data_IF_350219187535
#
_entry.id   IF_350219187535
#
_cell.length_a   1.000
_cell.length_b   1.000
_cell.length_c   1.000
_cell.angle_alpha   90.00
_cell.angle_beta   90.00
_cell.angle_gamma   90.00
#
_symmetry.space_group_name_H-M   'P 1'
#
loop_
_entity.id
_entity.type
_entity.pdbx_description
1 polymer ?
#
# COMPACT_ATOMS: atom_id res chain seq x y z
N UNK A 1 14.87 -27.90 -57.92
CA UNK A 1 16.01 -27.66 -58.60
C UNK A 1 17.44 -26.64 -58.38
N UNK A 2 18.86 -27.94 -58.12
CA UNK A 2 20.08 -26.94 -58.09
C UNK A 2 19.96 -26.93 -56.00
N UNK A 3 20.73 -27.49 -55.61
CA UNK A 3 21.99 -28.32 -55.49
C UNK A 3 23.39 -27.77 -54.46
N UNK A 4 23.38 -28.37 -53.12
CA UNK A 4 24.65 -28.24 -52.44
C UNK A 4 25.97 -28.48 -53.31
N UNK A 5 27.32 -27.55 -52.60
CA UNK A 5 28.31 -28.72 -52.36
C UNK A 5 29.13 -28.45 -51.02
N UNK A 6 29.07 -29.57 -50.50
CA UNK A 6 29.91 -29.84 -49.54
C UNK A 6 31.65 -29.97 -49.78
N UNK A 7 32.36 -29.89 -48.66
CA UNK A 7 33.43 -30.35 -48.65
C UNK A 7 34.98 -29.22 -48.31
N UNK A 8 35.33 -29.33 -48.04
CA UNK A 8 36.35 -30.47 -46.90
C UNK A 8 37.82 -29.71 -45.96
N UNK A 9 37.41 -30.66 -44.92
CA UNK A 9 38.55 -31.45 -44.44
C UNK A 9 39.77 -31.56 -43.82
N UNK A 10 40.09 -31.94 -42.75
CA UNK A 10 41.87 -31.85 -42.34
C UNK A 10 42.33 -31.03 -42.00
N UNK A 11 43.31 -30.82 -40.77
CA UNK A 11 43.87 -31.42 -39.94
C UNK A 11 45.53 -31.44 -39.14
N UNK A 12 45.45 -31.12 -38.02
CA UNK A 12 47.03 -30.66 -38.00
C UNK A 12 47.22 -31.04 -36.04
N UNK A 13 47.55 -31.81 -35.86
CA UNK A 13 47.51 -32.36 -34.15
C UNK A 13 49.17 -31.59 -33.48
N UNK A 14 49.09 -31.49 -32.10
CA UNK A 14 49.59 -31.61 -31.07
C UNK A 14 50.61 -30.27 -30.79
N UNK A 15 50.39 -29.63 -29.87
CA UNK A 15 51.53 -29.49 -29.08
C UNK A 15 51.39 -29.96 -27.31
N UNK A 16 51.24 -30.53 -26.56
CA UNK A 16 51.25 -30.16 -24.75
C UNK A 16 52.40 -29.65 -24.25
N UNK A 17 52.24 -28.24 -24.10
CA UNK A 17 53.26 -28.48 -22.59
C UNK A 17 52.38 -27.27 -21.69
N UNK A 18 52.55 -28.70 -20.63
CA UNK A 18 52.07 -27.91 -19.36
C UNK A 18 53.00 -26.69 -18.48
N UNK A 19 52.48 -26.34 -18.08
CA UNK A 19 53.57 -24.85 -17.48
C UNK A 19 53.04 -25.30 -15.61
N UNK A 20 54.12 -25.28 -15.25
CA UNK A 20 54.68 -25.92 -14.03
C UNK A 20 53.69 -25.18 -13.06
N UNK A 21 53.85 -25.95 -11.60
CA UNK A 21 53.00 -25.27 -10.59
C UNK A 21 54.03 -24.63 -9.48
N UNK A 22 54.07 -22.99 -9.73
CA UNK A 22 54.87 -22.17 -8.78
C UNK A 22 54.63 -21.07 -9.38
N UNK A 23 53.90 -20.38 -7.83
CA UNK A 23 53.53 -19.05 -7.32
C UNK A 23 52.17 -18.78 -6.68
N UNK A 24 52.11 -18.90 -6.01
CA UNK A 24 51.44 -18.86 -4.44
C UNK A 24 51.71 -17.86 -3.51
N UNK A 25 51.39 -16.86 -4.01
CA UNK A 25 51.06 -15.35 -2.69
C UNK A 25 50.47 -14.20 -3.87
N UNK A 26 49.70 -14.18 -3.26
CA UNK A 26 48.46 -12.58 -3.44
C UNK A 26 47.41 -13.14 -2.46
N UNK A 27 47.14 -12.91 -1.07
CA UNK A 27 45.74 -13.26 -0.64
C UNK A 27 45.24 -11.32 -0.81
N UNK A 28 44.63 -11.88 -2.16
CA UNK A 28 43.55 -10.28 -2.25
C UNK A 28 42.32 -10.90 -1.36
N UNK A 29 42.28 -10.15 -0.11
CA UNK A 29 41.00 -10.40 0.88
C UNK A 29 40.12 -9.57 0.26
N UNK A 30 39.24 -10.36 -0.51
CA UNK A 30 37.76 -9.50 -1.03
C UNK A 30 37.18 -8.82 0.03
N UNK A 31 36.95 -7.42 -0.26
CA UNK A 31 36.15 -6.71 1.09
C UNK A 31 34.62 -7.36 1.20
N UNK A 32 35.01 -7.24 2.27
CA UNK A 32 33.87 -7.70 2.48
C UNK A 32 32.31 -6.97 2.83
N UNK A 33 31.46 -7.18 1.50
CA UNK A 33 30.59 -6.32 1.68
C UNK A 33 29.84 -6.35 3.38
N UNK A 34 29.91 -5.32 4.01
CA UNK A 34 29.29 -4.91 4.42
C UNK A 34 27.67 -4.61 4.22
N UNK A 35 27.11 -5.52 4.85
CA UNK A 35 25.73 -5.96 4.46
C UNK A 35 24.90 -4.87 5.79
N UNK A 36 25.50 -4.00 5.48
CA UNK A 36 24.40 -2.81 6.43
C UNK A 36 22.98 -3.37 6.32
N UNK A 37 22.55 -4.15 7.29
CA UNK A 37 21.62 -4.33 7.55
C UNK A 37 20.85 -2.87 7.89
N UNK A 38 19.82 -2.55 7.17
CA UNK A 38 18.89 -1.61 6.96
C UNK A 38 17.69 -1.77 8.22
N UNK A 39 17.93 -1.43 9.10
CA UNK A 39 17.25 -1.25 10.62
C UNK A 39 16.10 -1.03 9.97
N UNK A 40 15.05 -2.70 10.16
CA UNK A 40 13.80 -2.45 9.54
C UNK A 40 13.04 -1.43 10.47
N UNK A 41 12.26 -0.54 9.69
CA UNK A 41 11.86 0.60 9.83
C UNK A 41 10.75 0.02 10.68
N UNK A 42 10.66 0.59 11.78
CA UNK A 42 8.98 0.14 12.71
C UNK A 42 7.90 1.14 13.02
N UNK A 43 6.90 1.31 12.50
CA UNK A 43 6.19 2.33 11.41
C UNK A 43 5.16 2.30 13.01
N UNK A 44 5.21 1.76 13.35
CA UNK A 44 3.98 1.52 14.88
C UNK A 44 4.82 2.92 15.73
N UNK A 45 6.40 2.48 16.04
CA UNK A 45 7.08 3.71 16.80
C UNK A 45 7.03 4.95 16.58
N UNK A 46 7.52 5.08 14.74
CA UNK A 46 7.72 6.14 14.28
C UNK A 46 6.33 6.95 14.70
N UNK A 47 4.96 6.26 14.35
CA UNK A 47 3.82 7.06 15.19
C UNK A 47 3.72 7.32 15.60
N UNK A 48 3.16 6.43 17.10
CA UNK A 48 4.01 7.08 18.89
C UNK A 48 4.50 8.14 18.66
N UNK A 49 6.04 8.35 18.52
CA UNK A 49 6.91 9.32 18.69
C UNK A 49 5.90 10.86 18.22
N UNK A 50 5.48 10.29 17.02
CA UNK A 50 4.76 11.70 16.27
C UNK A 50 3.64 11.84 16.92
N UNK A 51 2.64 11.29 17.49
CA UNK A 51 1.88 11.24 18.66
C UNK A 51 1.92 12.46 19.59
N UNK A 52 3.11 11.99 20.36
CA UNK A 52 3.32 12.35 21.68
C UNK A 52 3.94 13.86 21.46
N UNK A 53 4.51 14.55 19.89
CA UNK A 53 5.09 15.56 19.94
C UNK A 53 3.90 16.66 19.10
N UNK A 54 2.46 16.29 18.62
CA UNK A 54 1.57 16.83 18.22
C UNK A 54 1.03 18.02 19.36
N UNK A 55 1.64 19.10 18.83
CA UNK A 55 1.07 20.01 19.36
C UNK A 55 -0.92 20.50 18.77
N UNK A 56 -1.80 20.32 19.48
CA UNK A 56 -3.30 20.51 19.12
C UNK A 56 -3.76 19.32 18.47
N UNK A 57 -4.93 19.59 17.62
CA UNK A 57 -5.49 18.23 16.78
C UNK A 57 -5.19 18.89 15.59
N UNK A 58 -4.45 18.54 14.68
CA UNK A 58 -4.32 18.68 13.45
C UNK A 58 -5.35 17.86 12.60
N UNK A 59 -5.60 18.51 11.61
CA UNK A 59 -6.68 18.22 10.26
C UNK A 59 -6.06 16.72 9.90
N UNK A 60 -6.39 15.34 9.62
CA UNK A 60 -6.32 14.03 8.80
C UNK A 60 -7.40 13.57 7.95
N UNK A 61 -7.04 13.54 6.68
CA UNK A 61 -7.73 12.67 5.70
C UNK A 61 -7.12 11.33 5.97
N UNK A 62 -7.85 10.21 6.48
CA UNK A 62 -8.00 9.22 6.39
C UNK A 62 -9.01 8.29 5.42
N UNK A 63 -8.49 8.03 4.62
CA UNK A 63 -8.42 6.89 3.16
C UNK A 63 -9.13 6.00 3.58
N UNK A 64 -10.87 5.80 4.14
CA UNK A 64 -11.29 4.35 4.42
C UNK A 64 -11.53 3.40 3.39
N UNK A 65 -11.51 2.13 3.71
CA UNK A 65 -12.40 0.95 2.64
C UNK A 65 -13.57 0.60 3.02
N UNK A 66 -14.10 0.17 4.34
CA UNK A 66 -15.64 -0.83 5.09
C UNK A 66 -15.29 0.02 6.39
N UNK A 67 -16.11 -0.22 7.51
CA UNK A 67 -16.84 0.17 8.87
C UNK A 67 -15.48 -0.87 9.54
N UNK A 68 -15.51 -2.03 9.31
CA UNK A 68 -14.62 -3.04 10.17
C UNK A 68 -12.69 -2.09 10.17
N UNK A 69 -12.30 -1.82 8.73
CA UNK A 69 -11.07 -1.40 8.60
C UNK A 69 -10.91 -0.09 9.30
N UNK A 70 -11.93 0.87 9.65
CA UNK A 70 -11.76 2.26 10.06
C UNK A 70 -12.18 2.34 11.44
N UNK A 71 -13.08 1.07 12.22
CA UNK A 71 -13.30 1.31 13.57
C UNK A 71 -12.51 1.44 14.54
N UNK A 72 -11.07 1.01 14.66
CA UNK A 72 -10.27 0.48 15.18
C UNK A 72 -9.28 1.86 15.14
N UNK A 73 -9.02 2.49 14.06
CA UNK A 73 -8.24 3.36 13.50
C UNK A 73 -8.94 4.89 13.69
N UNK A 74 -10.35 5.10 13.82
CA UNK A 74 -10.83 5.77 14.73
C UNK A 74 -10.48 6.01 15.84
N UNK A 75 -10.76 4.95 16.63
CA UNK A 75 -10.35 4.73 17.98
C UNK A 75 -9.52 5.03 18.69
N UNK A 76 -8.28 5.03 17.62
CA UNK A 76 -7.13 4.83 18.13
C UNK A 76 -6.65 6.74 17.93
N UNK A 77 -6.81 7.14 16.26
CA UNK A 77 -6.77 8.56 16.24
C UNK A 77 -7.58 9.92 16.68
N UNK A 78 -8.66 9.14 16.74
CA UNK A 78 -9.91 10.44 16.89
C UNK A 78 -9.72 11.61 18.39
N UNK A 79 -8.47 11.43 19.12
CA UNK A 79 -8.40 11.80 20.02
C UNK A 79 -7.34 13.29 19.60
N UNK A 80 -6.33 12.30 18.49
CA UNK A 80 -5.53 13.43 18.38
C UNK A 80 -5.64 13.87 17.11
N UNK A 81 -6.54 13.66 15.69
CA UNK A 81 -6.88 14.92 14.99
C UNK A 81 -8.40 14.70 15.08
N UNK A 82 -8.64 16.02 14.22
CA UNK A 82 -9.31 16.30 13.46
C UNK A 82 -9.64 15.56 11.99
N UNK A 83 -10.33 14.14 12.15
CA UNK A 83 -10.55 13.28 11.40
C UNK A 83 -11.52 13.52 10.45
N UNK A 84 -11.25 14.08 9.22
CA UNK A 84 -11.89 13.27 7.80
C UNK A 84 -11.97 12.27 7.16
N UNK A 85 -13.12 11.40 6.90
CA UNK A 85 -13.05 9.91 6.10
C UNK A 85 -12.96 10.40 4.57
N UNK A 86 -12.04 9.86 3.80
CA UNK A 86 -12.66 9.84 2.65
C UNK A 86 -12.94 8.10 1.91
N UNK A 87 -13.58 8.44 1.34
CA UNK A 87 -14.05 7.05 0.79
C UNK A 87 -14.33 7.09 -0.70
N UNK A 88 -12.88 6.45 -0.66
CA UNK A 88 -12.86 6.55 -2.44
C UNK A 88 -12.05 5.03 -2.67
N UNK A 89 -13.10 4.56 -3.55
CA UNK A 89 -12.60 2.90 -3.49
C UNK A 89 -13.30 2.20 -4.80
N UNK A 90 -13.02 2.68 -6.10
CA UNK A 90 -13.30 2.40 -7.27
C UNK A 90 -13.01 0.53 -7.59
N UNK A 91 -11.95 0.09 -6.89
CA UNK A 91 -11.46 -1.31 -6.89
C UNK A 91 -12.40 -2.29 -6.49
N UNK A 92 -13.75 -1.62 -5.74
CA UNK A 92 -14.45 -2.75 -5.09
C UNK A 92 -15.66 -3.06 -6.13
N UNK A 93 -15.45 -4.04 -6.16
CA UNK A 93 -16.42 -5.34 -7.25
C UNK A 93 -17.71 -5.93 -6.30
N UNK A 94 -18.15 -6.34 -6.77
CA UNK A 94 -19.17 -5.74 -7.65
C UNK A 94 -19.77 -4.64 -7.10
N UNK A 95 -20.98 -3.38 -7.72
CA UNK A 95 -21.26 -2.23 -7.49
C UNK A 95 -21.81 -2.78 -6.04
N UNK A 96 -22.71 -3.28 -5.55
CA UNK A 96 -23.95 -3.79 -4.61
C UNK A 96 -22.56 -4.16 -3.27
N UNK A 97 -21.54 -5.03 -3.40
CA UNK A 97 -20.46 -4.88 -2.08
C UNK A 97 -19.87 -3.24 -1.71
N UNK A 98 -19.47 -2.28 -2.98
CA UNK A 98 -19.27 -0.75 -2.88
C UNK A 98 -20.39 -0.50 -2.01
N UNK A 99 -21.28 -0.56 -2.63
CA UNK A 99 -22.77 0.35 -1.74
C UNK A 99 -23.00 -0.75 -0.48
N UNK A 100 -22.83 -1.48 -0.28
CA UNK A 100 -23.16 -2.14 1.07
C UNK A 100 -21.83 -2.11 2.12
N UNK A 101 -20.50 -1.54 2.25
CA UNK A 101 -19.83 -1.13 2.57
C UNK A 101 -19.55 0.46 2.85
N UNK A 102 -20.07 0.85 2.12
CA UNK A 102 -20.60 2.57 2.03
C UNK A 102 -21.45 2.47 3.11
N UNK A 103 -23.28 2.18 2.68
CA UNK A 103 -23.97 2.67 4.15
C UNK A 103 -23.27 1.83 5.44
N UNK A 104 -22.47 0.60 5.14
CA UNK A 104 -22.10 0.48 6.77
C UNK A 104 -21.60 1.26 7.60
N UNK A 105 -20.24 1.87 6.59
CA UNK A 105 -19.47 3.17 7.55
C UNK A 105 -20.36 4.29 7.75
N UNK A 106 -21.44 4.42 6.95
CA UNK A 106 -22.41 5.63 7.35
C UNK A 106 -23.18 5.60 8.65
N UNK A 107 -23.39 4.05 8.25
CA UNK A 107 -24.99 3.75 9.59
C UNK A 107 -23.73 3.48 10.67
N UNK A 108 -22.39 3.33 10.60
CA UNK A 108 -21.77 2.58 11.86
C UNK A 108 -21.05 4.50 12.90
N UNK A 109 -20.67 5.66 11.94
CA UNK A 109 -20.45 6.10 12.81
C UNK A 109 -20.76 6.84 13.47
N UNK A 110 -22.18 7.71 13.10
CA UNK A 110 -23.03 8.02 14.69
C UNK A 110 -23.27 7.18 15.67
N UNK A 111 -23.29 5.95 15.46
CA UNK A 111 -23.06 4.83 16.80
C UNK A 111 -21.76 4.79 17.61
N UNK A 112 -21.08 5.27 16.82
CA UNK A 112 -19.36 4.59 17.27
C UNK A 112 -19.03 6.54 18.13
N UNK A 113 -19.23 5.98 19.83
CA UNK A 113 -18.77 6.90 20.42
C UNK A 113 -17.64 7.99 20.12
N UNK A 114 -16.11 7.41 19.79
CA UNK A 114 -15.03 7.80 19.21
C UNK A 114 -15.32 8.69 18.20
N UNK A 115 -15.80 8.44 17.54
CA UNK A 115 -15.98 9.66 15.44
C UNK A 115 -17.41 10.55 16.32
N UNK A 116 -18.31 9.96 17.45
CA UNK A 116 -19.27 11.27 18.09
C UNK A 116 -18.73 11.92 18.58
N UNK A 117 -17.94 11.80 19.56
CA UNK A 117 -17.41 12.91 20.61
C UNK A 117 -16.15 13.63 19.82
N UNK A 118 -15.59 13.04 19.07
CA UNK A 118 -14.60 14.25 18.13
C UNK A 118 -14.93 14.55 17.01
N UNK A 119 -16.12 14.54 16.56
CA UNK A 119 -17.11 14.85 15.42
C UNK A 119 -16.26 14.86 14.12
N UNK A 120 -15.56 13.18 13.80
CA UNK A 120 -15.33 12.87 12.44
C UNK A 120 -16.37 13.05 11.52
N UNK A 121 -15.85 13.53 10.29
CA UNK A 121 -16.45 13.91 9.03
C UNK A 121 -16.50 12.97 8.10
N UNK A 122 -17.22 12.71 7.33
CA UNK A 122 -17.41 11.80 6.22
C UNK A 122 -17.74 12.55 5.07
N UNK A 123 -16.97 11.81 3.84
CA UNK A 123 -16.95 12.51 2.95
C UNK A 123 -16.74 11.12 1.72
N UNK A 124 -18.06 10.91 0.63
CA UNK A 124 -17.80 9.96 -0.28
C UNK A 124 -17.17 10.50 -1.57
N UNK A 125 -16.23 10.10 -2.02
CA UNK A 125 -15.81 10.34 -3.45
C UNK A 125 -16.28 9.69 -4.78
N UNK A 126 -15.94 9.85 -5.86
CA UNK A 126 -16.68 9.55 -6.92
C UNK A 126 -16.30 7.38 -7.66
N UNK A 127 -17.62 6.74 -7.34
CA UNK A 127 -17.04 5.58 -7.48
C UNK A 127 -17.14 5.76 -9.37
N UNK A 128 -15.80 5.40 -9.77
CA UNK A 128 -15.57 5.05 -11.07
C UNK A 128 -14.32 3.90 -11.31
N UNK A 129 -15.20 2.39 -11.40
CA UNK A 129 -14.24 1.25 -11.52
C UNK A 129 -13.17 1.70 -12.45
N UNK A 130 -13.67 2.32 -13.81
CA UNK A 130 -12.86 2.39 -14.69
C UNK A 130 -11.65 3.09 -14.42
N UNK A 131 -11.69 3.80 -13.63
CA UNK A 131 -10.55 4.36 -13.23
C UNK A 131 -9.09 3.21 -12.68
N UNK A 132 -9.63 2.17 -11.64
CA UNK A 132 -8.56 0.99 -11.07
C UNK A 132 -8.44 0.49 -12.37
N UNK A 133 -9.06 0.19 -13.29
CA UNK A 133 -8.60 -0.85 -14.23
C UNK A 133 -7.69 -0.29 -14.88
N UNK A 134 -7.70 0.96 -15.02
CA UNK A 134 -6.68 1.91 -15.91
C UNK A 134 -5.16 1.80 -14.92
N UNK A 135 -5.36 2.20 -13.41
CA UNK A 135 -4.47 2.21 -12.97
C UNK A 135 -3.82 1.30 -12.43
N UNK A 136 -4.19 -0.25 -12.49
CA UNK A 136 -3.61 -1.53 -12.34
C UNK A 136 -3.30 -2.15 -13.57
N UNK A 137 -3.75 -1.70 -15.16
CA UNK A 137 -3.46 -2.24 -16.42
C UNK A 137 -3.41 -3.37 -16.72
N UNK A 138 -4.18 -4.27 -16.50
CA UNK A 138 -4.42 -5.58 -16.28
C UNK A 138 -4.63 -6.29 -18.07
N UNK A 139 -4.77 -5.10 -18.73
CA UNK A 139 -5.51 -4.94 -19.79
C UNK A 139 -4.49 -5.02 -20.43
N UNK A 140 -3.26 -4.83 -20.67
CA UNK A 140 -1.71 -4.74 -21.18
C UNK A 140 -1.24 -5.54 -20.49
N UNK A 141 -0.96 -5.45 -19.54
CA UNK A 141 -0.14 -6.53 -18.78
C UNK A 141 -1.07 -7.72 -18.07
N UNK A 142 -1.67 -8.66 -18.61
CA UNK A 142 -2.70 -10.00 -18.12
C UNK A 142 -1.93 -10.57 -16.99
N UNK A 143 -0.58 -10.75 -17.25
CA UNK A 143 -0.24 -11.66 -15.97
C UNK A 143 -0.63 -10.85 -14.27
N UNK A 144 -1.20 -9.90 -14.43
CA UNK A 144 -1.16 -9.28 -13.14
C UNK A 144 -2.77 -9.40 -12.93
N UNK A 145 -3.44 -10.11 -13.37
CA UNK A 145 -5.01 -10.64 -13.02
C UNK A 145 -4.64 -11.71 -12.45
N UNK A 146 -3.82 -12.67 -12.74
CA UNK A 146 -3.03 -13.74 -11.63
C UNK A 146 -2.36 -13.50 -10.94
N UNK A 147 -2.24 -12.71 -10.36
CA UNK A 147 -0.68 -12.43 -9.49
C UNK A 147 -1.81 -12.32 -7.91
N UNK A 148 -1.15 -12.94 -6.80
CA UNK A 148 -1.83 -12.76 -5.28
C UNK A 148 -2.00 -11.92 -4.87
N UNK A 149 -2.70 -11.61 -3.75
CA UNK A 149 -2.32 -10.03 -2.77
C UNK A 149 -1.61 -9.85 -2.40
N UNK A 150 -0.49 -8.88 -2.39
CA UNK A 150 0.63 -7.69 -2.18
C UNK A 150 1.40 -7.92 -3.58
N UNK A 151 1.24 -8.66 -4.14
CA UNK A 151 1.93 -7.98 -6.00
C UNK A 151 1.75 -6.91 -5.79
N UNK A 152 2.47 -6.50 -7.77
CA UNK A 152 2.62 -5.43 -8.43
C UNK A 152 0.99 -4.44 -8.69
N UNK A 153 0.32 -5.56 -9.18
CA UNK A 153 -0.89 -4.76 -8.90
C UNK A 153 -1.43 -4.61 -7.20
N UNK A 154 -1.61 -5.03 -6.54
CA UNK A 154 -1.79 -4.80 -5.22
C UNK A 154 -0.69 -3.25 -4.83
N UNK A 155 0.22 -3.04 -5.44
CA UNK A 155 1.18 -1.77 -5.09
C UNK A 155 0.50 -0.75 -5.99
N UNK A 156 0.12 -0.85 -7.51
CA UNK A 156 -0.40 0.16 -7.94
C UNK A 156 -1.70 0.68 -7.80
N UNK A 157 -2.76 -0.38 -7.03
CA UNK A 157 -4.09 -0.30 -6.13
C UNK A 157 -4.13 0.49 -5.34
N UNK A 158 -2.48 0.32 -4.55
CA UNK A 158 -2.16 1.68 -3.23
C UNK A 158 -2.07 2.68 -3.47
N UNK A 159 -1.26 2.86 -4.16
CA UNK A 159 -0.49 3.81 -5.04
C UNK A 159 -1.88 5.15 -5.26
N UNK A 160 -2.53 4.61 -6.28
CA UNK A 160 -3.63 5.10 -7.08
C UNK A 160 -4.44 5.56 -6.35
N UNK A 161 -4.94 5.03 -5.10
CA UNK A 161 -5.56 5.29 -3.92
C UNK A 161 -5.11 6.48 -3.15
N UNK A 162 -3.95 6.25 -2.73
CA UNK A 162 -3.24 7.17 -2.11
C UNK A 162 -2.98 8.57 -2.40
N UNK A 163 -2.63 8.17 -3.43
CA UNK A 163 -2.67 9.51 -4.63
C UNK A 163 -4.18 9.94 -4.89
N UNK A 164 -5.14 10.10 -4.79
CA UNK A 164 -6.31 10.53 -4.98
C UNK A 164 -6.53 10.73 -3.47
N UNK A 165 -5.85 10.13 -2.54
CA UNK A 165 -5.75 10.95 -1.01
C UNK A 165 -5.32 12.07 -1.07
N UNK A 166 -4.01 11.93 -1.37
CA UNK A 166 -3.28 13.03 -1.37
C UNK A 166 -3.50 14.35 -2.14
N UNK A 167 -4.07 14.31 -3.08
CA UNK A 167 -4.84 14.87 -3.83
C UNK A 167 -6.08 15.97 -2.83
N UNK A 168 -6.81 15.09 -2.71
CA UNK A 168 -7.87 15.91 -1.81
C UNK A 168 -7.03 16.47 -0.89
N UNK A 169 -6.15 15.74 -0.09
CA UNK A 169 -5.92 16.37 1.43
C UNK A 169 -4.84 18.12 0.77
N UNK A 170 -4.00 18.08 -0.15
CA UNK A 170 -3.68 18.98 -0.57
C UNK A 170 -4.49 20.02 -1.07
N UNK A 171 -5.41 19.77 -2.04
CA UNK A 171 -6.67 20.71 -2.30
C UNK A 171 -7.62 21.46 -1.04
N UNK A 172 -7.59 20.86 0.27
CA UNK A 172 -8.44 21.10 0.92
C UNK A 172 -7.67 21.30 2.48
N UNK A 173 -6.47 21.52 2.38
CA UNK A 173 -5.99 22.00 3.21
C UNK A 173 -5.62 21.35 4.90
N UNK A 174 -5.34 20.09 4.58
CA UNK A 174 -5.58 18.92 5.47
C UNK A 174 -4.06 19.13 5.89
N UNK A 175 -3.77 18.59 6.86
CA UNK A 175 -1.62 18.25 7.46
C UNK A 175 -1.51 17.33 7.37
N UNK A 176 -2.02 16.02 7.37
CA UNK A 176 -1.82 14.73 7.62
C UNK A 176 -2.89 14.11 6.27
N UNK A 177 -2.39 13.03 5.82
CA UNK A 177 -3.37 11.88 5.27
C UNK A 177 -2.45 10.72 5.17
N UNK A 178 -3.61 9.63 5.62
CA UNK A 178 -3.33 7.95 5.36
C UNK A 178 -4.15 7.14 5.38
N UNK A 179 -4.18 6.14 5.76
CA UNK A 179 -5.21 5.01 5.10
C UNK A 179 -5.37 3.88 6.34
N UNK A 180 -6.60 3.27 6.64
CA UNK A 180 -7.14 2.09 7.17
C UNK A 180 -6.26 1.09 6.34
N UNK A 181 -5.59 0.97 5.05
CA UNK A 181 -5.65 -0.54 4.44
C UNK A 181 -4.39 -1.21 5.71
N UNK A 182 -3.67 -0.44 6.28
CA UNK A 182 -2.72 -1.40 7.36
C UNK A 182 -2.64 -1.55 8.38
N UNK A 183 -4.23 -1.76 8.62
CA UNK A 183 -4.65 -2.41 9.63
C UNK A 183 -5.08 -3.97 9.34
N UNK A 184 -4.91 -4.24 7.85
CA UNK A 184 -5.12 -5.34 7.28
C UNK A 184 -3.58 -6.85 7.80
N UNK A 185 -3.79 -7.63 8.15
CA UNK A 185 -3.02 -8.46 8.29
C UNK A 185 -2.33 -9.00 6.05
N UNK A 186 -3.66 -8.58 5.33
CA UNK A 186 -3.61 -9.26 3.99
C UNK A 186 -3.23 -8.01 3.24
N UNK A 187 -2.71 -6.77 3.92
CA UNK A 187 -2.08 -6.09 3.03
C UNK A 187 -0.42 -5.52 3.64
N UNK A 188 0.13 -5.39 2.64
CA UNK A 188 1.71 -4.56 2.99
C UNK A 188 1.94 -3.47 3.50
N UNK A 189 2.07 -3.43 4.78
CA UNK A 189 2.10 -1.69 5.50
C UNK A 189 3.44 -1.28 5.08
N UNK A 190 4.64 -1.97 4.48
CA UNK A 190 5.85 -1.89 4.51
C UNK A 190 5.60 -0.93 2.74
N UNK A 191 5.20 -1.18 2.13
CA UNK A 191 4.84 -1.21 0.38
C UNK A 191 3.96 0.40 0.92
N UNK A 192 2.91 0.25 1.62
CA UNK A 192 2.12 1.63 2.06
C UNK A 192 2.58 2.61 2.02
N UNK A 193 3.26 2.60 3.58
CA UNK A 193 4.02 3.52 4.00
C UNK A 193 5.28 3.80 2.87
N UNK A 194 5.34 3.37 1.95
CA UNK A 194 6.92 3.99 1.32
C UNK A 194 6.40 4.62 -0.28
N UNK A 195 4.84 4.33 -0.36
CA UNK A 195 4.54 4.78 -1.58
C UNK A 195 3.37 6.11 -1.06
N UNK A 196 3.31 5.95 0.52
CA UNK A 196 2.28 7.57 0.86
C UNK A 196 3.59 8.38 1.01
N UNK A 197 4.70 7.57 1.32
CA UNK A 197 6.45 8.61 1.89
C UNK A 197 6.87 9.65 0.28
N UNK A 198 7.19 8.49 -0.54
CA UNK A 198 6.94 8.60 -1.79
C UNK A 198 6.27 9.95 -2.90
N UNK A 199 4.93 9.84 -2.32
CA UNK A 199 3.74 10.45 -3.33
C UNK A 199 4.02 11.90 -2.85
N UNK A 200 4.14 12.20 -0.98
CA UNK A 200 4.81 13.73 -1.13
C UNK A 200 6.45 14.31 -1.07
N UNK A 201 7.32 13.31 -1.62
CA UNK A 201 8.55 13.70 -1.90
C UNK A 201 8.98 13.82 -3.05
N UNK A 202 8.08 13.06 -4.12
CA UNK A 202 7.98 13.66 -5.46
C UNK A 202 7.16 14.75 -5.88
N UNK A 203 6.22 15.26 -4.85
CA UNK A 203 5.37 16.48 -4.84
C UNK A 203 6.05 17.25 -4.71
N UNK A 204 7.04 17.14 -3.89
CA UNK A 204 8.36 18.49 -2.83
C UNK A 204 9.12 18.41 -3.81
N UNK A 205 9.72 17.42 -4.54
CA UNK A 205 10.87 17.52 -5.41
C UNK A 205 10.52 18.30 -6.87
N UNK A 206 8.71 18.64 -7.47
CA UNK A 206 8.38 19.13 -8.87
C UNK A 206 7.76 20.47 -8.19
N UNK A 207 7.52 20.98 -7.10
CA UNK A 207 7.17 21.86 -6.97
C UNK A 207 8.01 23.32 -7.20
N UNK A 208 7.30 23.81 -7.75
CA UNK A 208 8.07 25.44 -8.12
C UNK A 208 8.62 26.36 -6.78
N UNK A 209 9.16 26.82 -6.45
CA UNK A 209 9.97 28.05 -5.79
C UNK A 209 8.55 28.78 -4.91
N UNK A 210 8.04 29.24 -5.77
CA UNK A 210 6.67 30.36 -5.40
C UNK A 210 5.79 29.82 -4.91
N UNK A 211 5.18 28.27 -4.61
CA UNK A 211 3.94 28.34 -4.01
C UNK A 211 3.51 28.00 -2.55
N UNK A 212 3.21 28.45 -1.81
CA UNK A 212 3.01 28.34 -0.34
C UNK A 212 1.68 27.39 0.20
N UNK A 213 1.66 26.90 -0.52
CA UNK A 213 0.52 25.55 -0.16
C UNK A 213 1.56 24.74 0.83
N UNK A 214 0.69 24.89 1.68
CA UNK A 214 0.63 23.51 2.68
C UNK A 214 0.29 22.23 2.09
N UNK A 215 1.49 21.57 2.68
CA UNK A 215 1.70 20.15 1.64
C UNK A 215 1.22 19.41 2.63
N UNK A 216 0.18 18.49 2.91
CA UNK A 216 0.02 17.20 3.55
C UNK A 216 1.24 16.42 3.71
N UNK A 217 1.40 16.20 5.13
CA UNK A 217 2.18 14.93 5.52
C UNK A 217 1.83 13.52 5.50
N UNK A 218 2.64 12.48 5.07
CA UNK A 218 2.17 11.03 5.03
C UNK A 218 2.32 10.76 6.78
N UNK A 219 1.10 10.06 7.02
CA UNK A 219 0.46 9.68 8.44
C UNK A 219 1.21 7.82 8.04
N UNK A 220 2.85 8.32 8.97
CA UNK A 220 3.17 6.40 9.20
C UNK A 220 2.26 5.43 9.90
N UNK A 221 2.38 4.61 9.75
CA UNK A 221 1.26 3.70 10.46
C UNK A 221 1.22 2.11 10.12
N UNK A 222 1.74 1.41 10.96
CA UNK A 222 0.96 -0.12 11.19
C UNK A 222 -0.38 -0.28 12.02
N UNK A 223 -1.22 -0.12 11.75
CA UNK A 223 -2.74 -0.44 12.80
C UNK A 223 -2.65 -1.55 13.24
N UNK A 224 -2.09 -2.81 12.44
CA UNK A 224 -2.44 -3.95 13.11
C UNK A 224 -1.37 -4.19 14.07
N UNK A 225 -0.52 -3.63 14.20
CA UNK A 225 0.30 -3.50 15.84
C UNK A 225 -0.24 -3.62 17.16
N UNK A 226 0.26 -3.72 18.24
CA UNK A 226 -0.46 -3.18 19.39
C UNK A 226 -1.69 -3.52 19.77
N UNK A 227 -2.46 -5.09 18.75
CA UNK A 227 -3.34 -5.29 18.66
C UNK A 227 -4.82 -4.72 18.36
N UNK A 228 -4.29 -3.63 17.46
CA UNK A 228 -5.14 -2.85 16.81
C UNK A 228 -5.76 -4.16 15.59
N UNK A 229 -5.39 -5.16 14.53
CA UNK A 229 -6.63 -5.95 13.77
C UNK A 229 -7.64 -7.01 14.86
N UNK A 230 -7.00 -6.85 16.41
CA UNK A 230 -7.59 -8.00 16.95
C UNK A 230 -8.84 -6.84 17.83
N UNK A 231 -8.15 -5.74 18.04
CA UNK A 231 -9.04 -4.64 18.72
C UNK A 231 -10.56 -4.73 17.21
N UNK A 232 -10.14 -4.49 16.23
CA UNK A 232 -10.88 -3.88 14.71
C UNK A 232 -12.20 -5.20 14.72
N UNK A 233 -11.62 -5.94 15.32
CA UNK A 233 -12.54 -7.44 15.30
C UNK A 233 -13.63 -7.39 16.50
N UNK A 234 -12.95 -6.83 17.87
CA UNK A 234 -14.02 -6.39 19.08
C UNK A 234 -15.59 -5.80 18.69
N UNK A 235 -14.67 -4.84 18.28
CA UNK A 235 -15.47 -3.32 17.82
C UNK A 235 -16.39 -3.79 16.84
N UNK A 236 -15.96 -4.49 15.74
CA UNK A 236 -16.64 -5.45 14.61
C UNK A 236 -18.02 -6.22 15.06
N UNK A 237 -17.73 -6.93 15.99
CA UNK A 237 -18.68 -8.12 16.80
C UNK A 237 -19.47 -7.12 17.28
N UNK A 238 -19.07 -5.85 18.66
CA UNK A 238 -19.62 -4.91 19.41
C UNK A 238 -21.10 -4.38 18.60
N UNK A 239 -20.82 -3.76 17.24
CA UNK A 239 -21.30 -3.34 16.29
C UNK A 239 -22.25 -4.36 15.28
N UNK A 240 -21.78 -5.07 15.14
CA UNK A 240 -22.51 -6.28 14.27
C UNK A 240 -21.85 -5.85 12.57
N UNK A 241 -20.39 -5.41 12.56
CA UNK A 241 -20.50 -4.77 10.97
C UNK A 241 -20.14 -5.83 10.35
N UNK A 242 -20.13 -5.60 8.96
CA UNK A 242 -20.06 -6.65 8.14
C UNK A 242 -18.57 -6.50 7.69
N UNK A 243 -18.42 -8.27 8.01
CA UNK A 243 -16.96 -8.48 7.59
C UNK A 243 -16.60 -9.37 6.14
N UNK A 244 -15.52 -8.21 5.44
CA UNK A 244 -15.84 -8.81 4.09
C UNK A 244 -14.86 -9.58 4.36
N UNK A 245 -15.12 -10.93 3.18
CA UNK A 245 -14.12 -12.08 2.93
C UNK A 245 -12.67 -11.91 2.03
N UNK A 246 -13.06 -10.67 1.09
CA UNK A 246 -12.11 -10.65 -0.04
C UNK A 246 -11.49 -8.85 0.44
N UNK A 247 -10.97 -8.57 -0.37
CA UNK A 247 -10.14 -7.17 -0.28
C UNK A 247 -11.00 -5.95 -0.73
N UNK A 248 -12.11 -6.47 -1.66
CA UNK A 248 -12.77 -5.79 -2.84
C UNK A 248 -13.04 -5.84 -4.33
N UNK A 249 -11.61 -5.77 -4.66
CA UNK A 249 -11.06 -5.73 -6.08
C UNK A 249 -11.93 -7.34 -6.72
N UNK A 250 -12.35 -7.09 -7.97
CA UNK A 250 -12.92 -8.58 -8.91
C UNK A 250 -11.81 -9.16 -9.20
N UNK A 251 -10.63 -9.32 -8.78
CA UNK A 251 -9.08 -10.58 -8.65
C UNK A 251 -8.92 -11.09 -7.48
N UNK A 252 -9.10 -10.78 -6.70
CA UNK A 252 -9.05 -10.99 -4.77
C UNK A 252 -10.70 -11.71 -4.69
N UNK A 253 -11.68 -11.60 -5.05
CA UNK A 253 -12.70 -12.26 -5.12
C UNK A 253 -12.60 -13.77 -6.34
N UNK A 254 -12.40 -13.88 -7.68
CA UNK A 254 -11.91 -14.62 -8.37
C UNK A 254 -11.18 -15.83 -7.81
N UNK A 255 -9.53 -15.00 -7.03
CA UNK A 255 -8.96 -16.07 -6.48
C UNK A 255 -9.42 -16.74 -5.53
N UNK A 256 -10.46 -15.97 -4.14
CA UNK A 256 -10.85 -16.72 -3.02
C UNK A 256 -11.73 -18.38 -4.03
N UNK A 257 -12.70 -17.69 -4.81
CA UNK A 257 -13.50 -18.54 -5.47
C UNK A 257 -12.75 -19.66 -5.85
N UNK A 258 -11.78 -20.17 -6.46
CA UNK A 258 -10.83 -21.08 -6.99
C UNK A 258 -9.96 -21.39 -5.56
N UNK A 259 -9.52 -20.84 -4.94
CA UNK A 259 -9.45 -21.86 -3.32
C UNK A 259 -10.57 -22.41 -2.40
N UNK A 260 -11.58 -21.85 -2.88
CA UNK A 260 -12.75 -22.92 -2.21
C UNK A 260 -13.52 -23.89 -2.62
N UNK A 261 -12.65 -24.45 -3.81
CA UNK A 261 -13.05 -25.81 -5.17
C UNK A 261 -11.77 -26.27 -4.59
#
# INVERSE_FOLDING_TARGET
>A
MRAVPKEWSRGRRRNTEKPDPLERSGSGERPEKEKIMEKKRNFQKELDSLLAQLDGRPKLLLHACCGPCSSYVIDFLAEFFEITILYYNPNIYPKEEYERRLNEIIDFLPKFEPAVKNKVCFVEDVYNPQEFYDAVNTKNEPDLAGEGEKGERCRRCYEFRLRRGFDYALKNGFDYFCTTLSISPFKDAEKINLLGTEIVENYLKNQSVNEEKKVPKWLVSDFKKKGGFKRSLEISGEFNLYRQQYCGCVYSKVNKENYEK
#
